data_IF_623068494349
#
_entry.id   IF_623068494349
#
_cell.length_a   1.000
_cell.length_b   1.000
_cell.length_c   1.000
_cell.angle_alpha   90.00
_cell.angle_beta   90.00
_cell.angle_gamma   90.00
#
_symmetry.space_group_name_H-M   'P 1'
#
loop_
_entity.id
_entity.type
_entity.pdbx_description
1 polymer ?
#
# COMPACT_ATOMS: atom_id res chain seq x y z
N UNK A 1 1.03 -27.85 44.29
CA UNK A 1 1.96 -27.37 42.85
C UNK A 1 1.50 -27.61 41.82
N UNK A 2 0.08 -27.37 40.94
CA UNK A 2 0.24 -26.37 40.28
C UNK A 2 1.32 -26.74 39.11
N UNK A 3 1.03 -26.92 37.71
CA UNK A 3 1.63 -26.86 36.73
C UNK A 3 0.77 -27.54 35.07
N UNK A 4 -0.23 -27.28 35.10
CA UNK A 4 -0.57 -27.74 33.98
C UNK A 4 -0.13 -26.78 32.18
N UNK A 5 0.87 -27.81 31.49
CA UNK A 5 1.74 -27.56 30.70
C UNK A 5 1.04 -27.48 29.34
N UNK A 6 0.55 -26.24 29.07
CA UNK A 6 0.99 -26.23 27.45
C UNK A 6 -0.09 -26.95 26.08
N UNK A 7 -1.30 -26.49 26.33
CA UNK A 7 -2.09 -26.92 24.85
C UNK A 7 -1.37 -25.45 23.98
N UNK A 8 -1.00 -26.26 22.82
CA UNK A 8 -0.35 -26.16 21.69
C UNK A 8 -0.97 -26.06 20.59
N UNK A 9 -2.22 -25.21 20.23
CA UNK A 9 -2.69 -24.63 19.00
C UNK A 9 -2.15 -23.89 18.16
N UNK A 10 -1.36 -25.17 17.37
CA UNK A 10 -0.40 -24.10 16.33
C UNK A 10 -1.53 -24.44 15.42
N UNK A 11 -2.36 -23.06 14.77
CA UNK A 11 -3.16 -22.91 13.80
C UNK A 11 -2.43 -23.31 12.36
N UNK A 12 -1.78 -23.66 11.71
CA UNK A 12 -1.15 -24.03 10.41
C UNK A 12 -2.56 -23.70 9.44
N UNK A 13 -2.80 -22.55 9.69
CA UNK A 13 -3.68 -21.57 8.37
C UNK A 13 -3.19 -20.99 7.19
N UNK A 14 -2.58 -21.30 6.68
CA UNK A 14 -2.52 -21.42 4.78
C UNK A 14 -1.47 -19.91 4.56
N UNK A 15 -0.15 -19.90 4.72
CA UNK A 15 1.26 -19.24 3.99
C UNK A 15 1.32 -19.74 2.72
N UNK A 16 1.20 -20.56 1.81
CA UNK A 16 1.43 -21.12 0.83
C UNK A 16 0.53 -21.07 -0.48
N UNK A 17 -0.18 -20.45 -1.00
CA UNK A 17 -1.10 -19.84 -1.80
C UNK A 17 -0.39 -18.63 -2.81
N UNK A 18 0.64 -18.68 -3.33
CA UNK A 18 0.58 -17.52 -4.69
C UNK A 18 0.76 -16.15 -4.07
N UNK A 19 2.09 -15.77 -4.54
CA UNK A 19 2.00 -13.96 -4.36
C UNK A 19 1.03 -13.32 -5.54
N UNK A 20 0.67 -14.03 -5.79
CA UNK A 20 -0.63 -13.48 -6.93
C UNK A 20 -2.04 -12.82 -6.23
N UNK A 21 -2.22 -13.64 -4.83
CA UNK A 21 -3.31 -13.30 -3.82
C UNK A 21 -2.63 -11.67 -2.88
N UNK A 22 -1.93 -11.45 -2.89
CA UNK A 22 -1.38 -10.33 -1.82
C UNK A 22 -1.50 -9.03 -2.35
N UNK A 23 -0.98 -9.04 -3.96
CA UNK A 23 -1.36 -7.75 -4.47
C UNK A 23 -2.80 -7.19 -4.55
N UNK A 24 -3.66 -8.32 -4.69
CA UNK A 24 -5.23 -7.06 -5.26
C UNK A 24 -5.48 -6.88 -2.93
N UNK A 25 -5.01 -7.92 -2.19
CA UNK A 25 -5.24 -7.32 -0.72
C UNK A 25 -4.40 -6.39 -0.32
N UNK A 26 -3.51 -5.55 -0.76
CA UNK A 26 -2.87 -4.77 -0.66
C UNK A 26 -3.08 -3.63 -1.59
N UNK A 27 -3.83 -3.88 -2.61
CA UNK A 27 -4.60 -2.85 -3.32
C UNK A 27 -6.08 -2.34 -2.51
N UNK A 28 -6.88 -3.50 -2.10
CA UNK A 28 -7.94 -3.67 -1.24
C UNK A 28 -7.32 -2.73 -0.24
N UNK A 29 -6.35 -3.38 0.79
CA UNK A 29 -5.59 -2.10 1.87
C UNK A 29 -5.18 -0.56 1.78
N UNK A 30 -5.01 -0.74 0.72
CA UNK A 30 -4.60 0.93 0.58
C UNK A 30 -5.84 1.72 0.39
N UNK A 31 -6.68 1.08 -0.78
CA UNK A 31 -7.54 2.00 -1.07
C UNK A 31 -8.20 2.36 0.48
N UNK A 32 -8.61 0.99 1.24
CA UNK A 32 -9.43 1.49 2.21
C UNK A 32 -8.70 2.42 3.89
N UNK A 33 -7.31 2.29 3.10
CA UNK A 33 -6.72 3.04 4.17
C UNK A 33 -6.81 4.39 3.29
N UNK A 34 -6.56 5.12 2.42
CA UNK A 34 -7.08 5.95 1.70
C UNK A 34 -8.57 6.54 2.21
N UNK A 35 -9.62 5.88 2.03
CA UNK A 35 -10.70 6.54 2.45
C UNK A 35 -10.92 6.33 4.23
N UNK A 36 -10.33 5.59 4.63
CA UNK A 36 -9.84 6.18 6.26
C UNK A 36 -9.03 7.33 6.99
N UNK A 37 -8.33 7.75 5.73
CA UNK A 37 -7.67 8.77 5.76
C UNK A 37 -8.27 10.20 5.41
N UNK A 38 -9.08 10.54 4.82
CA UNK A 38 -10.24 11.53 4.00
C UNK A 38 -9.91 11.72 2.76
N UNK A 39 -9.32 10.67 2.32
CA UNK A 39 -8.55 10.75 0.48
C UNK A 39 -10.40 10.93 -0.25
N UNK A 40 -10.60 11.69 -1.00
CA UNK A 40 -11.40 11.86 -1.77
C UNK A 40 -10.96 11.45 -3.42
N UNK A 41 -11.62 10.89 -3.91
CA UNK A 41 -11.29 11.28 -5.52
C UNK A 41 -11.76 12.46 -6.21
N UNK A 42 -10.75 12.82 -7.09
CA UNK A 42 -10.46 14.46 -7.42
C UNK A 42 -10.05 14.47 -8.85
N UNK A 43 -9.47 15.64 -9.57
CA UNK A 43 -9.00 15.29 -10.61
C UNK A 43 -8.03 14.61 -11.13
N UNK A 44 -7.36 14.21 -11.91
CA UNK A 44 -6.29 13.52 -12.08
C UNK A 44 -6.09 11.83 -11.19
N UNK A 45 -7.11 11.65 -10.69
CA UNK A 45 -7.44 10.28 -9.50
C UNK A 45 -8.91 9.96 -8.93
N UNK A 46 -9.63 9.86 -10.15
CA UNK A 46 -11.45 9.88 -10.19
C UNK A 46 -11.65 8.81 -10.42
N UNK A 47 -11.00 7.52 -9.67
CA UNK A 47 -11.72 5.94 -9.53
C UNK A 47 -10.49 5.44 -8.51
N UNK A 48 -10.91 4.00 -8.17
CA UNK A 48 -10.13 2.59 -7.37
C UNK A 48 -9.10 2.95 -8.64
N UNK A 49 -9.15 2.57 -9.58
CA UNK A 49 -7.74 2.26 -10.50
C UNK A 49 -7.06 2.85 -10.99
N UNK A 50 -7.46 3.99 -11.07
CA UNK A 50 -6.85 5.59 -11.12
C UNK A 50 -6.00 5.78 -9.66
N UNK A 51 -6.54 5.74 -8.64
CA UNK A 51 -5.66 5.58 -7.23
C UNK A 51 -4.50 4.76 -6.83
N UNK A 52 -4.98 3.18 -7.24
CA UNK A 52 -4.16 2.21 -7.45
C UNK A 52 -3.36 2.14 -8.45
N UNK A 53 -2.97 2.79 -9.47
CA UNK A 53 -2.10 3.43 -9.99
C UNK A 53 -1.33 4.23 -9.31
N UNK A 54 -2.16 5.28 -9.13
CA UNK A 54 -1.24 6.35 -8.49
C UNK A 54 -0.02 5.79 -7.17
N UNK A 55 -0.78 4.78 -6.44
CA UNK A 55 -0.17 4.07 -5.30
C UNK A 55 1.32 3.40 -5.84
N UNK A 56 0.84 2.90 -6.87
CA UNK A 56 1.97 1.70 -7.57
C UNK A 56 2.98 3.06 -7.98
N UNK A 57 2.80 3.89 -8.91
CA UNK A 57 3.79 5.02 -9.10
C UNK A 57 4.11 5.33 -8.18
N UNK A 58 3.95 5.69 -7.17
CA UNK A 58 4.77 6.25 -5.89
C UNK A 58 5.71 5.21 -5.66
N UNK A 59 5.27 4.01 -5.37
CA UNK A 59 6.29 3.13 -4.99
C UNK A 59 7.53 2.46 -6.24
N UNK A 60 7.15 3.28 -7.69
CA UNK A 60 7.88 3.14 -8.63
C UNK A 60 8.92 3.89 -8.72
N UNK A 61 8.57 5.37 -8.22
CA UNK A 61 9.33 6.26 -7.95
C UNK A 61 9.86 6.59 -6.74
N UNK A 62 9.89 5.80 -5.70
CA UNK A 62 10.71 5.75 -4.36
C UNK A 62 12.19 5.29 -4.84
N UNK A 63 11.58 3.89 -5.34
CA UNK A 63 12.09 3.01 -5.90
C UNK A 63 13.68 2.88 -6.90
N UNK A 64 12.82 3.77 -7.81
CA UNK A 64 13.88 4.39 -8.98
C UNK A 64 14.24 5.58 -9.06
N UNK A 65 13.50 6.37 -8.48
CA UNK A 65 13.86 7.89 -8.97
C UNK A 65 13.94 8.52 -7.75
N UNK A 66 14.32 7.91 -6.24
CA UNK A 66 14.61 8.30 -5.07
C UNK A 66 13.59 9.33 -4.25
N UNK A 67 12.12 9.53 -4.52
CA UNK A 67 11.11 10.03 -3.91
C UNK A 67 9.80 9.93 -4.54
N UNK A 68 8.60 9.94 -3.75
CA UNK A 68 7.44 9.74 -4.27
C UNK A 68 7.07 10.28 -5.74
N UNK A 69 7.20 11.44 -5.71
CA UNK A 69 7.02 12.70 -6.85
C UNK A 69 8.10 12.26 -7.83
N UNK A 70 8.94 12.16 -7.86
CA UNK A 70 10.36 12.20 -8.92
C UNK A 70 9.78 11.09 -10.11
N UNK A 71 10.64 11.57 -11.35
CA UNK A 71 10.17 10.93 -12.28
C UNK A 71 8.74 10.99 -12.77
N UNK A 72 8.19 11.63 -12.72
CA UNK A 72 6.63 12.15 -13.08
C UNK A 72 6.92 14.05 -13.85
N UNK A 73 5.83 14.24 -14.57
CA UNK A 73 6.00 15.82 -14.93
C UNK A 73 5.15 16.45 -13.36
N UNK A 74 5.16 17.62 -13.50
CA UNK A 74 4.68 18.81 -11.98
C UNK A 74 3.23 18.60 -12.45
N UNK A 75 2.31 18.09 -13.09
CA UNK A 75 0.65 17.88 -13.30
C UNK A 75 0.58 16.45 -12.51
N UNK A 76 1.03 15.70 -12.47
CA UNK A 76 1.21 14.64 -12.19
C UNK A 76 1.68 14.04 -10.88
N UNK A 77 2.87 15.01 -10.71
CA UNK A 77 3.23 15.10 -9.35
C UNK A 77 2.20 15.29 -8.41
N UNK A 78 1.34 16.86 -8.56
CA UNK A 78 0.36 17.11 -8.11
C UNK A 78 -0.88 16.91 -7.50
N UNK A 79 -0.70 15.55 -8.54
CA UNK A 79 -1.95 14.52 -8.17
C UNK A 79 -1.71 13.42 -7.64
N UNK A 80 -0.45 13.28 -7.14
CA UNK A 80 0.15 12.44 -6.23
C UNK A 80 0.31 12.98 -4.61
N UNK A 81 -0.93 12.89 -3.78
CA UNK A 81 -1.04 13.24 -2.87
C UNK A 81 -0.70 13.17 -1.47
N UNK A 82 -0.39 13.78 -0.36
CA UNK A 82 -0.22 13.11 1.10
C UNK A 82 -0.24 12.03 1.40
N UNK A 83 -1.85 11.86 1.01
CA UNK A 83 -2.66 10.29 1.79
C UNK A 83 -2.26 9.42 1.21
N UNK A 84 -1.92 9.73 -0.60
CA UNK A 84 -2.07 8.37 -1.34
C UNK A 84 -0.20 8.06 -0.71
N UNK A 85 0.95 8.94 -1.18
CA UNK A 85 1.95 8.71 -0.04
C UNK A 85 1.79 7.99 0.94
N UNK A 86 1.53 8.23 2.10
CA UNK A 86 1.03 7.57 3.50
C UNK A 86 0.79 6.18 3.28
N UNK A 87 -0.56 6.11 2.59
CA UNK A 87 -1.22 5.12 2.41
C UNK A 87 -0.13 4.24 1.23
N UNK A 88 0.81 4.62 0.31
CA UNK A 88 1.41 3.99 -0.71
C UNK A 88 2.32 3.19 0.11
N UNK A 89 3.13 4.16 1.06
CA UNK A 89 4.52 3.58 2.25
C UNK A 89 3.87 2.62 3.47
N UNK A 90 2.26 2.69 3.46
CA UNK A 90 2.12 1.51 4.51
C UNK A 90 1.60 0.02 4.23
N UNK A 91 0.56 0.22 2.70
CA UNK A 91 0.06 -1.06 2.49
C UNK A 91 0.62 -1.36 1.25
N UNK A 92 1.54 -0.68 0.26
CA UNK A 92 1.55 -1.34 -1.39
C UNK A 92 3.34 -1.20 -0.99
N UNK A 93 4.07 -0.60 -0.35
CA UNK A 93 5.27 -0.75 -0.78
C UNK A 93 6.24 -0.29 0.69
N UNK A 94 5.85 -1.06 2.06
CA UNK A 94 6.66 -0.34 3.18
C UNK A 94 7.70 -0.65 3.33
N UNK A 95 8.79 -1.91 2.53
CA UNK A 95 10.08 -2.06 1.97
C UNK A 95 10.85 -1.49 1.30
N UNK A 96 9.99 -0.21 0.79
CA UNK A 96 10.48 0.61 -0.46
C UNK A 96 11.72 1.71 0.25
N UNK A 97 12.93 2.12 -0.02
CA UNK A 97 13.91 2.91 0.68
C UNK A 97 13.27 4.42 0.53
N UNK A 98 12.01 4.49 1.47
CA UNK A 98 11.55 6.02 1.55
C UNK A 98 12.64 6.65 2.25
N UNK A 99 13.18 7.69 1.67
CA UNK A 99 14.03 8.87 2.19
C UNK A 99 12.83 10.35 2.78
#
# INVERSE_FOLDING_TARGET
>A
MMGRLALVTAVSLGLMLGSAGLAQADEQSYLDYLFSHGFNYHFGVSSASTAVKGGQMICDNVRWNGGPRNGVNPVMAATLDDVMIAGARAELCPDAPWS
#
